data_IF_117989643268
#
_entry.id   IF_117989643268
#
_cell.length_a   1.000
_cell.length_b   1.000
_cell.length_c   1.000
_cell.angle_alpha   90.00
_cell.angle_beta   90.00
_cell.angle_gamma   90.00
#
_symmetry.space_group_name_H-M   'P 1'
#
loop_
_entity.id
_entity.type
_entity.pdbx_description
1 polymer ?
#
# COMPACT_ATOMS: atom_id res chain seq x y z
N UNK A 1 23.33 -1.25 -21.65
CA UNK A 1 23.99 -0.56 -20.54
C UNK A 1 24.71 -1.31 -20.11
N UNK A 2 26.37 -0.51 -20.35
CA UNK A 2 27.63 -1.10 -20.68
C UNK A 2 28.21 -1.51 -19.23
N UNK A 3 27.49 -0.82 -18.01
CA UNK A 3 28.12 -0.79 -16.86
C UNK A 3 27.52 -0.93 -15.77
N UNK A 4 26.94 -2.25 -15.13
CA UNK A 4 26.12 -2.42 -14.14
C UNK A 4 26.47 -1.64 -12.23
N UNK A 5 28.27 -1.69 -12.40
CA UNK A 5 28.40 -1.27 -11.37
C UNK A 5 28.52 0.24 -11.56
N UNK A 6 28.74 1.05 -12.29
CA UNK A 6 28.17 2.34 -12.24
C UNK A 6 26.83 3.06 -12.28
N UNK A 7 25.86 2.04 -12.58
CA UNK A 7 24.88 2.58 -12.52
C UNK A 7 24.09 2.40 -10.80
N UNK A 8 24.80 1.13 -10.21
CA UNK A 8 24.52 0.85 -9.48
C UNK A 8 25.30 2.40 -7.77
N UNK A 9 26.17 2.76 -8.38
CA UNK A 9 26.93 3.28 -7.84
C UNK A 9 26.71 4.58 -7.54
N UNK A 10 25.90 5.21 -8.78
CA UNK A 10 25.36 6.34 -8.87
C UNK A 10 23.82 6.99 -7.89
N UNK A 11 23.30 5.55 -8.32
CA UNK A 11 22.07 5.25 -7.11
C UNK A 11 21.79 4.84 -5.90
N UNK A 12 23.49 4.51 -5.58
CA UNK A 12 23.74 5.06 -3.55
C UNK A 12 23.89 6.31 -3.76
N UNK A 13 24.39 7.36 -4.20
CA UNK A 13 24.91 8.60 -4.00
C UNK A 13 23.52 9.48 -4.01
N UNK A 14 22.75 9.13 -4.92
CA UNK A 14 21.50 9.69 -5.44
C UNK A 14 20.67 10.69 -4.42
N UNK A 15 20.13 9.69 -3.35
CA UNK A 15 19.30 10.06 -2.22
C UNK A 15 19.76 11.20 -1.29
N UNK A 16 21.23 11.11 -1.13
CA UNK A 16 22.02 12.02 -0.36
C UNK A 16 21.75 13.53 -1.05
N UNK A 17 21.29 13.62 -2.42
CA UNK A 17 20.94 15.36 -3.11
C UNK A 17 19.68 15.01 -3.75
N UNK A 18 19.25 14.31 -3.56
CA UNK A 18 17.65 14.09 -3.87
C UNK A 18 16.64 15.87 -3.41
N UNK A 19 17.50 16.04 -2.19
CA UNK A 19 16.80 17.43 -1.77
C UNK A 19 17.18 18.44 -2.25
N UNK A 20 18.41 18.92 -2.88
CA UNK A 20 18.89 19.90 -3.48
C UNK A 20 18.45 19.82 -5.22
N UNK A 21 17.90 19.04 -5.59
CA UNK A 21 17.35 18.53 -7.29
C UNK A 21 16.00 18.86 -6.84
N UNK A 22 15.13 18.91 -5.55
CA UNK A 22 13.66 19.28 -5.95
C UNK A 22 13.25 20.55 -5.11
N UNK A 23 14.65 20.86 -4.17
CA UNK A 23 14.13 22.26 -3.45
C UNK A 23 14.44 23.27 -4.54
N UNK A 24 13.75 24.15 -4.66
CA UNK A 24 13.63 25.54 -5.69
C UNK A 24 14.78 26.20 -5.03
N UNK A 25 16.09 26.37 -5.66
CA UNK A 25 16.79 27.58 -4.90
C UNK A 25 17.34 28.50 -5.94
N UNK A 26 17.43 29.87 -5.79
CA UNK A 26 17.68 30.78 -6.96
C UNK A 26 19.09 30.46 -7.58
N UNK A 27 20.27 29.86 -7.01
CA UNK A 27 21.17 28.91 -7.36
C UNK A 27 20.90 28.12 -8.45
N UNK A 28 19.70 27.45 -8.52
CA UNK A 28 19.59 26.01 -9.13
C UNK A 28 18.26 26.04 -9.20
N UNK A 29 17.48 26.57 -10.22
CA UNK A 29 15.98 26.69 -10.52
C UNK A 29 15.69 25.62 -11.26
N UNK A 30 16.66 25.12 -12.17
CA UNK A 30 16.07 24.19 -13.18
C UNK A 30 16.07 22.61 -12.48
N UNK A 31 16.39 22.53 -11.00
CA UNK A 31 16.64 21.17 -10.61
C UNK A 31 15.37 20.11 -10.72
N UNK A 32 14.02 21.04 -10.32
CA UNK A 32 12.57 20.20 -10.11
C UNK A 32 12.35 19.84 -11.58
N UNK A 33 12.51 20.38 -12.84
CA UNK A 33 12.45 19.43 -13.97
C UNK A 33 13.14 18.57 -14.33
N UNK A 34 14.28 18.07 -13.57
CA UNK A 34 14.61 17.08 -13.68
C UNK A 34 14.35 15.30 -12.74
N UNK A 35 13.45 16.15 -12.21
CA UNK A 35 12.62 14.94 -11.28
C UNK A 35 11.78 14.47 -11.35
N UNK A 36 10.94 14.27 -12.71
CA UNK A 36 9.97 13.43 -13.47
C UNK A 36 10.60 12.64 -14.45
N UNK A 37 11.68 13.02 -15.00
CA UNK A 37 12.60 12.70 -15.73
C UNK A 37 13.66 11.31 -15.16
N UNK A 38 14.02 12.21 -14.00
CA UNK A 38 14.23 10.95 -13.24
C UNK A 38 13.98 9.84 -12.83
N UNK A 39 12.84 10.05 -12.07
CA UNK A 39 11.82 8.75 -11.95
C UNK A 39 11.59 8.13 -12.63
N UNK A 40 11.37 8.49 -14.15
CA UNK A 40 11.07 7.38 -15.33
C UNK A 40 12.12 6.49 -15.43
N UNK A 41 13.52 7.29 -15.46
CA UNK A 41 14.75 6.58 -16.06
C UNK A 41 15.13 5.44 -14.80
N UNK A 42 14.93 5.88 -13.71
CA UNK A 42 14.93 4.92 -12.32
C UNK A 42 14.02 3.42 -12.62
N UNK A 43 13.32 3.33 -13.58
CA UNK A 43 11.49 2.88 -12.63
C UNK A 43 12.64 1.17 -13.62
N UNK A 44 13.07 1.12 -14.60
CA UNK A 44 13.70 -0.10 -15.10
C UNK A 44 14.83 -0.43 -14.10
N UNK A 45 15.44 -0.03 -13.25
CA UNK A 45 15.84 -0.89 -12.05
C UNK A 45 15.21 -1.52 -10.84
N UNK A 46 14.04 -1.61 -11.34
CA UNK A 46 13.03 -2.21 -10.48
C UNK A 46 13.09 -3.84 -11.64
N UNK A 47 14.07 -4.69 -11.58
CA UNK A 47 14.36 -5.82 -12.22
C UNK A 47 14.51 -7.12 -11.18
N UNK A 48 13.27 -8.01 -11.47
CA UNK A 48 13.51 -9.00 -10.85
C UNK A 48 14.79 -10.29 -10.79
N UNK A 49 15.34 -10.14 -11.17
CA UNK A 49 17.02 -10.54 -11.52
C UNK A 49 18.06 -10.21 -10.55
N UNK A 50 17.98 -8.87 -10.12
CA UNK A 50 19.11 -7.95 -9.72
C UNK A 50 18.51 -7.68 -7.95
N UNK A 51 18.89 -8.52 -7.12
CA UNK A 51 17.76 -7.80 -5.75
C UNK A 51 18.67 -6.05 -5.32
N UNK A 52 20.02 -6.41 -5.77
CA UNK A 52 20.98 -4.99 -5.56
C UNK A 52 20.37 -4.12 -6.12
N UNK A 53 19.93 -3.88 -7.75
CA UNK A 53 19.37 -2.49 -8.32
C UNK A 53 18.43 -2.56 -7.93
N UNK A 54 17.72 -3.50 -7.34
CA UNK A 54 15.77 -3.40 -6.96
C UNK A 54 16.32 -2.35 -5.25
N UNK A 55 17.14 -2.91 -4.45
CA UNK A 55 17.21 -2.03 -3.42
C UNK A 55 17.63 -0.60 -3.13
N UNK A 56 18.74 -0.41 -4.22
CA UNK A 56 18.95 1.24 -4.39
C UNK A 56 17.79 1.90 -5.24
N UNK A 57 17.20 1.48 -6.23
CA UNK A 57 16.17 1.87 -6.89
C UNK A 57 15.04 2.71 -5.73
N UNK A 58 14.97 1.36 -5.12
CA UNK A 58 13.53 1.82 -4.08
C UNK A 58 14.22 2.71 -3.42
N UNK A 59 15.55 2.94 -2.63
CA UNK A 59 15.80 3.86 -1.80
C UNK A 59 15.73 5.26 -2.38
N UNK A 60 16.08 5.44 -3.77
CA UNK A 60 16.12 6.98 -4.21
C UNK A 60 14.63 6.99 -4.52
N UNK A 61 13.93 6.18 -5.14
CA UNK A 61 12.17 6.24 -5.22
C UNK A 61 11.70 6.80 -4.20
N UNK A 62 11.64 5.97 -2.72
CA UNK A 62 11.33 6.96 -1.21
C UNK A 62 12.06 8.04 -0.96
N UNK A 63 13.49 8.46 -1.66
CA UNK A 63 13.92 9.43 -0.99
C UNK A 63 13.02 10.88 -2.10
N UNK A 64 12.80 10.73 -3.07
CA UNK A 64 12.17 11.44 -3.92
C UNK A 64 10.48 11.67 -3.82
N UNK A 65 10.06 10.42 -3.37
CA UNK A 65 8.54 10.41 -3.11
C UNK A 65 8.28 10.94 -1.58
N UNK A 66 9.33 10.96 -0.75
CA UNK A 66 9.00 11.71 0.35
C UNK A 66 9.23 13.32 0.24
N UNK A 67 9.91 13.69 -0.86
CA UNK A 67 9.97 15.30 -0.87
C UNK A 67 9.16 15.53 -2.29
N UNK A 68 8.27 15.10 -2.89
CA UNK A 68 7.27 15.17 -3.82
C UNK A 68 5.83 14.62 -3.69
N UNK A 69 4.84 16.02 -3.60
CA UNK A 69 3.53 15.62 -3.21
C UNK A 69 3.14 14.92 -5.01
N UNK A 70 2.90 13.56 -5.29
CA UNK A 70 2.79 13.02 -6.53
C UNK A 70 1.27 12.99 -6.31
N UNK A 71 0.62 14.43 -6.75
CA UNK A 71 -0.73 14.91 -7.58
C UNK A 71 -0.51 15.27 -8.91
N UNK A 72 -1.66 14.64 -9.57
CA UNK A 72 -1.58 15.12 -11.08
C UNK A 72 -2.18 16.42 -11.23
N UNK A 73 -1.93 17.92 -11.49
CA UNK A 73 -2.01 18.91 -11.53
C UNK A 73 -2.06 19.51 -13.05
N UNK A 74 -1.94 18.10 -13.65
CA UNK A 74 -1.60 18.66 -15.39
C UNK A 74 -3.45 19.33 -15.91
N UNK A 75 -3.93 18.52 -14.90
CA UNK A 75 -5.45 18.73 -15.45
C UNK A 75 -6.14 19.74 -14.25
N UNK A 76 -5.53 20.78 -13.78
CA UNK A 76 -5.40 22.18 -13.11
C UNK A 76 -6.53 22.94 -13.40
N UNK A 77 -6.64 22.81 -14.77
CA UNK A 77 -7.78 23.90 -15.33
C UNK A 77 -8.95 22.83 -16.00
N UNK A 78 -9.25 21.77 -15.67
CA UNK A 78 -10.52 21.01 -16.36
C UNK A 78 -10.84 19.63 -15.02
N UNK A 79 -10.78 19.97 -13.96
CA UNK A 79 -11.34 18.59 -12.70
C UNK A 79 -10.30 17.49 -12.56
N UNK A 80 -10.28 16.99 -11.08
CA UNK A 80 -9.37 16.48 -10.40
C UNK A 80 -10.05 14.84 -11.05
N UNK A 81 -8.58 13.99 -11.21
CA UNK A 81 -8.34 12.66 -10.97
C UNK A 81 -7.41 12.52 -9.85
N UNK A 82 -7.68 11.76 -8.91
CA UNK A 82 -6.53 11.16 -7.75
C UNK A 82 -5.64 9.99 -8.25
N UNK A 83 -4.47 10.03 -8.37
CA UNK A 83 -4.11 9.01 -8.30
C UNK A 83 -4.15 7.68 -7.42
N UNK A 84 -4.72 8.03 -6.18
CA UNK A 84 -5.06 7.02 -5.23
C UNK A 84 -6.34 6.19 -5.52
N UNK A 85 -7.18 6.56 -6.50
CA UNK A 85 -8.57 5.83 -6.97
C UNK A 85 -7.41 4.91 -8.20
N UNK A 86 -7.14 5.56 -9.20
CA UNK A 86 -5.99 4.66 -9.99
C UNK A 86 -4.99 4.00 -9.43
N UNK A 87 -4.60 4.07 -8.61
CA UNK A 87 -3.73 2.71 -7.63
C UNK A 87 -4.77 1.90 -7.28
N UNK A 88 -5.66 2.10 -6.45
CA UNK A 88 -7.25 1.24 -6.07
C UNK A 88 -7.43 0.24 -7.20
N UNK A 89 -7.53 0.90 -7.95
CA UNK A 89 -8.16 0.52 -9.38
C UNK A 89 -7.78 -1.03 -9.95
N UNK A 90 -6.24 -0.53 -9.66
CA UNK A 90 -5.02 -1.68 -10.54
C UNK A 90 -5.07 -2.36 -9.02
N UNK A 91 -4.70 -2.30 -7.95
CA UNK A 91 -4.45 -3.25 -7.10
C UNK A 91 -5.98 -4.12 -7.17
N UNK A 92 -6.84 -3.38 -6.91
CA UNK A 92 -8.07 -4.35 -6.97
C UNK A 92 -8.66 -5.39 -8.15
N UNK A 93 -8.20 -5.04 -8.89
CA UNK A 93 -7.61 -5.70 -10.17
C UNK A 93 -6.69 -7.03 -9.74
N UNK A 94 -5.34 -6.87 -9.55
CA UNK A 94 -4.20 -7.65 -9.54
C UNK A 94 -4.54 -9.10 -8.24
N UNK A 95 -5.65 -8.06 -6.70
CA UNK A 95 -6.42 -8.82 -6.44
C UNK A 95 -7.49 -9.58 -6.58
N UNK A 96 -7.86 -9.55 -7.75
CA UNK A 96 -8.77 -10.40 -8.57
C UNK A 96 -8.58 -11.53 -9.38
N UNK A 97 -7.53 -11.39 -9.81
CA UNK A 97 -7.02 -12.28 -10.78
C UNK A 97 -6.07 -13.47 -10.51
N UNK A 98 -5.48 -13.29 -9.36
CA UNK A 98 -4.60 -14.32 -8.58
C UNK A 98 -4.64 -15.11 -7.70
N UNK A 99 -4.67 -16.03 -8.11
CA UNK A 99 -3.49 -17.11 -6.31
C UNK A 99 -2.05 -16.79 -6.34
N UNK A 100 -1.80 -15.73 -5.60
CA UNK A 100 -0.30 -15.75 -6.10
C UNK A 100 0.76 -16.30 -4.64
N UNK A 101 1.79 -17.27 -5.12
CA UNK A 101 2.43 -17.62 -4.14
C UNK A 101 2.64 -17.36 -2.78
N UNK A 102 3.05 -17.70 -2.16
CA UNK A 102 2.85 -17.20 -0.72
C UNK A 102 3.90 -16.14 -0.17
N UNK A 103 4.87 -15.77 -1.10
CA UNK A 103 5.77 -14.93 -0.88
C UNK A 103 5.42 -13.00 -1.50
N UNK A 104 4.43 -13.43 -2.99
CA UNK A 104 4.08 -12.49 -3.76
C UNK A 104 2.74 -12.23 -2.95
N UNK A 105 2.00 -13.06 -1.73
CA UNK A 105 0.58 -13.06 -1.13
C UNK A 105 1.04 -11.42 -0.35
N UNK A 106 2.40 -11.38 0.78
CA UNK A 106 3.20 -10.71 2.06
C UNK A 106 3.40 -9.65 1.11
N UNK A 107 3.46 -9.22 -0.52
CA UNK A 107 3.84 -7.94 -1.08
C UNK A 107 2.66 -7.49 -1.01
N UNK A 108 1.68 -8.23 -2.02
CA UNK A 108 0.44 -7.43 -2.34
C UNK A 108 -0.80 -7.59 -1.09
N UNK A 109 -0.07 -7.87 0.45
CA UNK A 109 -1.12 -7.38 1.47
C UNK A 109 -0.52 -6.38 2.53
N UNK A 110 0.95 -5.70 2.33
CA UNK A 110 1.65 -4.75 2.47
C UNK A 110 0.97 -3.21 1.70
N UNK A 111 0.72 -3.69 0.26
CA UNK A 111 -0.08 -2.99 -0.40
C UNK A 111 -1.31 -2.33 -0.14
N UNK A 112 -1.77 -3.64 -0.04
CA UNK A 112 -3.61 -3.45 0.88
C UNK A 112 -3.67 -2.67 2.18
N UNK A 113 -2.89 -2.76 3.02
CA UNK A 113 -2.28 -2.36 3.93
C UNK A 113 -2.49 -1.26 4.05
N UNK A 114 -1.78 -0.48 2.99
CA UNK A 114 -1.32 1.11 2.44
C UNK A 114 -2.30 1.57 2.34
N UNK A 115 -3.68 1.34 1.35
CA UNK A 115 -5.10 1.51 1.25
C UNK A 115 -6.01 1.75 1.94
N UNK A 116 -5.73 0.57 3.01
CA UNK A 116 -6.89 0.94 4.13
C UNK A 116 -6.30 2.15 4.66
N UNK A 117 -4.89 2.38 4.99
CA UNK A 117 -4.68 3.70 5.51
C UNK A 117 -4.80 5.23 4.82
N UNK A 118 -5.10 4.82 3.97
CA UNK A 118 -5.50 6.09 3.03
C UNK A 118 -6.74 6.27 2.68
N UNK A 119 -7.20 5.70 2.70
CA UNK A 119 -8.88 5.20 2.05
C UNK A 119 -9.85 4.41 3.09
N UNK A 120 -9.14 4.61 4.42
CA UNK A 120 -10.24 3.39 4.78
C UNK A 120 -12.05 3.22 4.64
N UNK A 121 -12.24 4.22 4.27
CA UNK A 121 -13.89 4.05 4.32
C UNK A 121 -14.41 3.16 3.13
N UNK A 122 -13.44 3.44 1.83
CA UNK A 122 -14.02 3.29 0.18
C UNK A 122 -13.41 1.53 0.31
N UNK A 123 -11.81 1.44 0.88
CA UNK A 123 -11.17 -0.08 0.56
C UNK A 123 -12.63 -1.02 1.49
N UNK A 124 -12.71 -0.70 2.67
CA UNK A 124 -13.76 -1.42 3.35
C UNK A 124 -14.71 -2.12 3.17
N UNK A 125 -15.53 -0.84 2.45
CA UNK A 125 -16.54 -1.16 1.68
C UNK A 125 -16.48 -1.76 0.33
N UNK A 126 -15.44 -2.32 -0.32
CA UNK A 126 -15.37 -2.71 -2.05
C UNK A 126 -14.73 -4.03 -1.23
N UNK A 127 -13.54 -4.90 -0.24
CA UNK A 127 -12.94 -5.42 -0.39
C UNK A 127 -13.46 -6.28 1.31
N UNK A 128 -13.59 -5.74 1.82
CA UNK A 128 -14.24 -6.68 3.56
C UNK A 128 -15.36 -7.59 3.12
N UNK A 129 -16.11 -6.94 2.64
CA UNK A 129 -17.42 -7.62 2.54
C UNK A 129 -17.06 -9.15 1.86
N UNK A 130 -16.14 -8.92 0.17
CA UNK A 130 -15.96 -9.82 -1.01
C UNK A 130 -15.16 -11.07 0.28
N UNK A 131 -14.22 -10.61 0.52
CA UNK A 131 -13.31 -11.10 1.35
C UNK A 131 -13.95 -11.93 2.55
N UNK A 132 -14.63 -11.62 3.42
CA UNK A 132 -15.35 -12.54 4.51
C UNK A 132 -16.36 -13.50 3.57
N UNK A 133 -17.30 -13.38 2.66
CA UNK A 133 -17.93 -14.39 1.97
C UNK A 133 -17.00 -15.73 1.47
N UNK A 134 -16.13 -15.07 0.80
CA UNK A 134 -14.87 -15.98 0.26
C UNK A 134 -14.55 -16.57 1.55
N UNK A 135 -14.05 -16.77 2.29
CA UNK A 135 -13.62 -17.07 3.47
C UNK A 135 -15.12 -17.85 4.33
N UNK A 136 -16.47 -17.60 4.18
CA UNK A 136 -17.12 -18.46 4.31
C UNK A 136 -17.72 -19.36 3.73
N UNK A 137 -17.51 -19.50 2.23
CA UNK A 137 -17.44 -20.23 1.15
C UNK A 137 -16.50 -21.57 1.34
N UNK A 138 -15.25 -20.68 1.79
CA UNK A 138 -14.05 -22.39 1.68
C UNK A 138 -14.08 -22.55 3.22
N UNK A 139 -14.91 -21.79 4.46
CA UNK A 139 -14.87 -22.79 5.72
C UNK A 139 -16.00 -23.62 5.47
N UNK A 140 -17.08 -23.29 4.98
CA UNK A 140 -18.26 -24.10 4.52
C UNK A 140 -18.24 -25.27 3.47
N UNK A 141 -17.71 -25.29 2.67
CA UNK A 141 -17.30 -26.26 1.63
C UNK A 141 -16.00 -27.00 2.20
N UNK A 142 -15.54 -27.08 2.96
CA UNK A 142 -14.72 -27.75 3.86
C UNK A 142 -15.38 -28.60 5.09
N UNK A 143 -16.38 -29.27 4.68
CA UNK A 143 -16.54 -30.42 5.76
C UNK A 143 -15.09 -31.34 5.50
N UNK A 144 -15.12 -31.30 7.37
CA UNK A 144 -14.39 -32.19 8.09
C UNK A 144 -12.77 -32.61 7.95
N UNK A 145 -12.51 -32.63 6.90
CA UNK A 145 -11.33 -33.23 6.44
C UNK A 145 -10.41 -32.68 5.90
N UNK A 146 -10.25 -31.49 5.05
CA UNK A 146 -9.04 -30.23 4.81
C UNK A 146 -8.47 -29.44 5.80
N UNK A 147 -8.40 -30.05 7.08
CA UNK A 147 -7.65 -29.76 8.25
C UNK A 147 -6.34 -30.33 7.79
N UNK A 148 -5.93 -31.36 7.00
CA UNK A 148 -4.97 -32.22 6.75
C UNK A 148 -4.27 -32.13 5.23
N UNK A 149 -5.16 -30.92 4.13
CA UNK A 149 -4.61 -30.71 3.17
C UNK A 149 -3.74 -29.34 2.70
N UNK A 150 -2.80 -29.55 1.76
CA UNK A 150 -1.39 -28.70 1.79
C UNK A 150 -2.39 -27.33 1.22
N UNK A 151 -3.43 -27.95 0.16
CA UNK A 151 -3.47 -26.66 -0.97
C UNK A 151 -5.14 -25.63 -0.85
N UNK A 152 -5.51 -26.30 0.30
CA UNK A 152 -6.61 -25.22 1.11
C UNK A 152 -6.77 -24.44 2.01
N UNK A 153 -4.83 -24.74 2.41
CA UNK A 153 -4.41 -23.87 3.36
C UNK A 153 -3.89 -22.19 2.23
N UNK A 154 -3.57 -22.17 1.37
CA UNK A 154 -2.83 -21.41 0.82
C UNK A 154 -3.70 -20.57 0.33
N UNK A 155 -5.20 -20.60 -0.49
CA UNK A 155 -5.94 -19.65 -0.50
C UNK A 155 -6.79 -19.27 0.85
N UNK A 156 -7.19 -20.22 2.12
CA UNK A 156 -7.94 -19.58 3.05
C UNK A 156 -6.56 -18.55 3.85
N UNK A 157 -5.36 -18.95 4.31
CA UNK A 157 -4.30 -18.00 4.45
C UNK A 157 -4.14 -16.54 3.78
N UNK A 158 -4.56 -16.82 2.55
CA UNK A 158 -4.54 -15.15 1.73
C UNK A 158 -5.91 -14.65 2.25
N UNK A 159 -7.12 -14.90 2.09
CA UNK A 159 -8.37 -14.41 2.68
C UNK A 159 -7.71 -14.08 4.05
N UNK A 160 -7.74 -14.53 5.38
CA UNK A 160 -7.20 -14.23 6.40
C UNK A 160 -6.08 -13.27 6.46
N UNK A 161 -4.98 -13.34 5.72
CA UNK A 161 -4.04 -12.59 5.38
C UNK A 161 -4.59 -10.90 5.00
N UNK A 162 -5.86 -10.85 3.85
CA UNK A 162 -6.25 -9.55 3.35
C UNK A 162 -7.14 -9.22 5.12
N UNK A 163 -8.12 -10.05 5.47
CA UNK A 163 -8.56 -9.72 7.24
C UNK A 163 -7.57 -8.55 8.17
N UNK A 164 -6.55 -9.17 8.31
CA UNK A 164 -5.82 -9.28 8.69
C UNK A 164 -4.94 -7.81 8.24
N UNK A 165 -4.89 -7.39 6.86
CA UNK A 165 -4.31 -6.15 7.00
C UNK A 165 -5.71 -4.75 6.67
N UNK A 166 -6.84 -5.33 6.49
CA UNK A 166 -8.17 -4.43 6.06
C UNK A 166 -8.27 -4.68 7.74
N UNK A 167 -8.51 -4.96 8.67
CA UNK A 167 -8.10 -4.55 10.13
C UNK A 167 -7.00 -3.60 10.40
N UNK A 168 -6.46 -3.08 9.72
CA UNK A 168 -5.52 -1.53 10.24
C UNK A 168 -6.04 -0.72 10.41
N UNK A 169 -7.21 -0.69 9.38
CA UNK A 169 -8.38 0.75 9.34
C UNK A 169 -8.62 1.07 10.52
N UNK A 170 -8.60 2.69 10.38
CA UNK A 170 -9.32 3.75 11.40
C UNK A 170 -10.07 3.00 12.54
N UNK A 171 -10.19 3.28 13.60
CA UNK A 171 -11.49 2.88 14.58
C UNK A 171 -12.35 3.25 14.43
N UNK A 172 -12.76 4.39 13.57
CA UNK A 172 -14.07 4.88 13.42
C UNK A 172 -15.15 4.43 12.49
N UNK A 173 -14.10 4.15 11.58
CA UNK A 173 -14.51 3.20 9.96
C UNK A 173 -14.94 1.55 10.42
N UNK A 174 -13.83 1.14 11.40
CA UNK A 174 -13.93 -0.14 11.85
C UNK A 174 -15.15 -0.69 12.38
N UNK A 175 -15.48 -0.18 13.04
CA UNK A 175 -16.93 0.59 14.50
C UNK A 175 -18.37 -0.27 13.05
N UNK A 176 -18.02 0.71 11.82
CA UNK A 176 -19.20 0.53 10.78
C UNK A 176 -19.32 -0.73 10.66
N UNK A 177 -18.29 -1.57 10.56
CA UNK A 177 -18.02 -3.01 10.20
C UNK A 177 -17.74 -4.00 11.21
N UNK A 178 -18.18 -4.07 12.52
CA UNK A 178 -18.20 -4.87 13.69
C UNK A 178 -18.69 -6.10 13.00
N UNK A 179 -19.97 -6.22 12.82
CA UNK A 179 -20.46 -7.33 12.69
C UNK A 179 -19.78 -8.06 11.72
N UNK A 180 -19.68 -7.65 10.71
CA UNK A 180 -18.61 -8.56 9.47
C UNK A 180 -17.88 -9.11 9.95
N UNK A 181 -16.81 -8.29 10.86
CA UNK A 181 -15.61 -8.33 11.22
C UNK A 181 -15.31 -9.56 12.19
N UNK A 182 -16.49 -9.50 13.17
CA UNK A 182 -16.77 -10.40 14.49
C UNK A 182 -17.23 -11.83 13.70
N UNK A 183 -18.08 -11.31 12.58
CA UNK A 183 -18.68 -13.25 12.06
C UNK A 183 -17.54 -13.82 11.69
N UNK A 184 -16.38 -13.58 10.89
CA UNK A 184 -15.13 -14.36 10.57
C UNK A 184 -14.11 -14.52 11.23
N UNK A 185 -14.22 -13.86 13.17
CA UNK A 185 -13.29 -14.48 14.01
C UNK A 185 -14.36 -15.73 14.22
N UNK A 186 -15.76 -15.31 14.48
CA UNK A 186 -16.25 -16.48 14.57
C UNK A 186 -16.30 -17.61 14.22
N UNK A 187 -16.76 -17.46 12.87
CA UNK A 187 -16.42 -18.50 12.03
C UNK A 187 -15.21 -19.03 11.62
N UNK A 188 -14.16 -18.71 11.90
CA UNK A 188 -12.56 -19.14 12.02
C UNK A 188 -11.55 -19.96 13.06
N UNK A 189 -12.70 -19.65 14.10
CA UNK A 189 -12.56 -20.22 15.77
C UNK A 189 -12.17 -22.19 15.37
N UNK A 190 -12.95 -22.42 14.59
CA UNK A 190 -13.01 -24.05 13.97
C UNK A 190 -11.67 -24.44 13.10
N UNK A 191 -10.57 -23.35 12.67
CA UNK A 191 -9.47 -23.81 12.05
C UNK A 191 -8.32 -24.61 12.53
N UNK A 192 -8.16 -25.56 12.73
CA UNK A 192 -7.26 -26.32 13.38
C UNK A 192 -5.83 -26.15 12.71
N UNK A 193 -6.01 -25.53 11.42
CA UNK A 193 -4.70 -25.05 10.99
C UNK A 193 -3.69 -24.30 11.14
N UNK A 194 -2.39 -24.93 11.55
CA UNK A 194 -1.88 -23.75 13.05
C UNK A 194 -1.24 -22.27 11.95
N UNK A 195 -1.10 -22.23 10.34
CA UNK A 195 -0.55 -21.22 10.17
C UNK A 195 -2.01 -20.11 10.01
N UNK A 196 -3.10 -20.79 9.40
CA UNK A 196 -3.99 -20.35 9.48
C UNK A 196 -4.66 -19.16 10.43
N UNK A 197 -4.46 -20.38 11.39
CA UNK A 197 -4.62 -20.02 12.86
C UNK A 197 -3.94 -18.78 13.47
N UNK A 198 -2.38 -18.92 13.35
CA UNK A 198 -1.61 -17.57 14.22
C UNK A 198 -2.15 -16.39 12.90
N UNK A 199 -2.50 -16.87 11.98
CA UNK A 199 -2.95 -15.15 11.07
C UNK A 199 -4.05 -14.57 11.22
N UNK A 200 -5.14 -15.12 11.75
CA UNK A 200 -6.46 -14.97 12.13
C UNK A 200 -6.43 -14.19 13.65
N UNK A 201 -5.41 -15.34 14.48
CA UNK A 201 -4.89 -14.68 16.21
C UNK A 201 -4.15 -12.85 15.91
N UNK A 202 -3.23 -13.18 14.61
CA UNK A 202 -2.76 -11.95 14.46
C UNK A 202 -3.64 -11.06 14.15
N UNK A 203 -4.77 -10.69 13.07
CA UNK A 203 -5.89 -9.90 12.88
C UNK A 203 -6.28 -9.89 14.36
N UNK A 204 -7.08 -10.78 14.98
CA UNK A 204 -7.58 -10.00 16.37
C UNK A 204 -6.43 -9.19 16.83
N UNK A 205 -5.56 -9.46 17.25
CA UNK A 205 -4.65 -8.62 18.18
C UNK A 205 -3.98 -7.36 17.50
N UNK A 206 -4.51 -7.34 15.76
CA UNK A 206 -4.21 -5.95 15.03
C UNK A 206 -5.37 -5.25 15.36
N UNK A 207 -6.43 -5.89 15.11
CA UNK A 207 -7.91 -5.53 15.05
C UNK A 207 -7.49 -4.59 16.95
N UNK A 208 -7.79 -5.22 17.84
CA UNK A 208 -7.44 -4.92 19.42
C UNK A 208 -6.50 -3.56 18.95
N UNK A 209 -5.26 -3.50 18.24
CA UNK A 209 -4.12 -2.57 18.51
C UNK A 209 -5.18 -1.55 17.70
N UNK A 210 -5.50 -1.26 16.93
CA UNK A 210 -6.23 -0.37 15.90
C UNK A 210 -7.57 0.34 16.86
N UNK A 211 -8.04 0.03 18.04
CA UNK A 211 -9.25 -0.02 18.74
C UNK A 211 -8.87 0.53 20.01
N UNK A 212 -7.50 0.38 19.97
CA UNK A 212 -6.76 0.63 21.70
C UNK A 212 -5.56 1.69 21.50
N UNK A 213 -4.97 1.85 20.52
CA UNK A 213 -3.67 2.28 20.75
C UNK A 213 -3.83 3.85 19.42
N UNK A 214 -3.39 4.68 20.41
CA UNK A 214 -3.26 6.43 20.16
C UNK A 214 -2.44 5.95 18.68
N UNK A 215 -2.22 6.39 17.41
CA UNK A 215 -1.56 6.18 16.54
C UNK A 215 -1.81 7.60 15.84
N UNK A 216 -0.68 8.03 14.70
CA UNK A 216 -0.91 9.32 14.20
C UNK A 216 -2.10 8.92 12.72
N UNK A 217 -2.50 9.60 12.48
CA UNK A 217 -3.72 9.79 11.38
C UNK A 217 -3.22 9.74 10.12
N UNK A 218 -2.18 10.94 9.86
CA UNK A 218 -2.00 11.01 8.62
C UNK A 218 -0.05 11.33 8.62
N UNK A 219 0.35 11.15 7.38
CA UNK A 219 1.35 10.75 7.07
C UNK A 219 1.36 11.83 5.67
N UNK A 220 1.25 13.13 6.03
CA UNK A 220 1.30 13.91 5.12
C UNK A 220 2.30 14.81 4.66
N UNK A 221 2.62 15.04 3.55
CA UNK A 221 3.67 16.00 3.08
C UNK A 221 3.39 17.10 3.24
N UNK A 222 2.20 17.70 3.47
CA UNK A 222 2.02 18.97 3.81
C UNK A 222 0.93 18.82 4.62
N UNK A 223 0.51 19.23 5.67
CA UNK A 223 -0.57 19.95 6.89
C UNK A 223 -1.68 20.65 5.87
N UNK A 224 -1.03 20.88 4.65
CA UNK A 224 -2.03 21.74 4.00
C UNK A 224 -2.98 20.73 3.00
N UNK A 225 -4.30 21.34 3.13
CA UNK A 225 -5.21 19.90 2.75
C UNK A 225 -4.98 20.23 1.11
N UNK A 226 -4.62 19.00 0.77
CA UNK A 226 -4.22 18.43 -0.83
C UNK A 226 -5.80 18.44 -1.26
N UNK A 227 -6.88 18.43 -0.58
CA UNK A 227 -8.49 18.08 -0.96
C UNK A 227 -8.77 18.99 -1.22
N UNK A 228 -8.22 20.14 -1.35
CA UNK A 228 -9.26 21.88 -1.67
C UNK A 228 -8.62 22.61 -2.86
N UNK A 229 -9.61 23.22 -3.11
CA UNK A 229 -9.86 23.58 -4.52
C UNK A 229 -8.22 24.00 -5.16
N UNK A 230 -7.49 23.68 -6.42
CA UNK A 230 -6.53 24.44 -7.07
C UNK A 230 -6.50 25.85 -6.97
N UNK A 231 -7.75 26.42 -6.82
CA UNK A 231 -8.11 28.11 -7.14
C UNK A 231 -7.38 28.32 -6.16
N UNK A 232 -7.73 27.74 -5.15
CA UNK A 232 -6.90 28.27 -3.28
C UNK A 232 -5.35 27.50 -3.11
N UNK A 233 -5.54 26.75 -3.58
CA UNK A 233 -3.60 25.78 -3.24
C UNK A 233 -3.47 25.15 -4.53
N UNK A 234 -1.75 25.64 -5.11
CA UNK A 234 -1.61 24.14 -6.09
C UNK A 234 -0.26 23.57 -5.16
N UNK A 235 -0.65 22.18 -5.09
CA UNK A 235 0.49 21.34 -4.72
C UNK A 235 1.73 21.55 -4.93
N UNK A 236 1.74 21.91 -6.54
CA UNK A 236 4.04 21.80 -6.96
C UNK A 236 4.49 22.79 -6.21
N UNK A 237 3.56 24.00 -5.87
CA UNK A 237 3.95 24.86 -4.76
C UNK A 237 4.63 25.16 -3.50
N UNK A 238 3.67 23.62 -2.97
CA UNK A 238 4.22 23.68 -1.68
C UNK A 238 6.03 23.24 -1.56
N UNK A 239 6.09 25.17 -0.56
CA UNK A 239 7.54 24.93 -0.18
C UNK A 239 7.27 23.91 0.95
N UNK A 240 8.56 22.72 0.27
CA UNK A 240 8.98 22.35 1.47
C UNK A 240 10.05 22.82 2.82
N UNK A 241 8.68 23.28 3.36
CA UNK A 241 10.21 23.92 4.74
C UNK A 241 10.26 23.10 5.35
N UNK A 242 11.74 23.11 5.08
CA UNK A 242 12.49 22.75 6.10
C UNK A 242 13.86 23.62 5.73
#
# INVERSE_FOLDING_TARGET
MTDPDRFTLIMKCLPGIVRQIVRQTPSYSEGQTYVLPLLKSILPGIDSNDLEKIEVTLEVLDAILKLVPCIDCSSAVNTRTDLTEIIHAKITELLAISIFSRKVQQFAASFVRVMVKAKPIEILKSLLPQTCEHIKNIVNQSQMNILMDHTGDIELTWYLTLVRELVHARYGTLLIYKDIIMSVFRQCIRIIHRHSYETIARAAKYLLQSLTQLHAIYHLLSDENIDESFADFVPIRVRFLI
#
